data_IF_686767188931
#
_entry.id   IF_686767188931
#
_cell.length_a   1.000
_cell.length_b   1.000
_cell.length_c   1.000
_cell.angle_alpha   90.00
_cell.angle_beta   90.00
_cell.angle_gamma   90.00
#
_symmetry.space_group_name_H-M   'P 1'
#
loop_
_entity.id
_entity.type
_entity.pdbx_description
1 polymer ?
#
# COMPACT_ATOMS: atom_id res chain seq x y z
N UNK A 1 -31.41 24.06 -37.37
CA UNK A 1 -31.04 23.94 -36.16
C UNK A 1 -30.76 22.64 -35.29
N UNK A 2 -31.86 21.71 -36.01
CA UNK A 2 -31.55 20.21 -34.90
C UNK A 2 -30.18 19.23 -35.27
N UNK A 3 -29.61 19.61 -36.10
CA UNK A 3 -28.44 18.50 -36.99
C UNK A 3 -26.93 19.21 -36.21
N UNK A 4 -26.43 20.04 -35.60
CA UNK A 4 -25.69 20.68 -35.25
C UNK A 4 -25.81 20.31 -33.34
N UNK A 5 -26.65 20.31 -33.06
CA UNK A 5 -26.68 19.36 -31.76
C UNK A 5 -26.87 18.25 -30.99
N UNK A 6 -26.66 17.32 -32.45
CA UNK A 6 -25.95 16.14 -32.16
C UNK A 6 -25.12 15.74 -32.55
N UNK A 7 -24.72 16.71 -33.42
CA UNK A 7 -22.91 16.35 -33.45
C UNK A 7 -22.21 16.95 -31.98
N UNK A 8 -22.27 17.97 -31.23
CA UNK A 8 -21.96 18.20 -29.92
C UNK A 8 -22.21 16.81 -29.13
N UNK A 9 -22.83 16.56 -29.24
CA UNK A 9 -23.71 15.57 -27.62
C UNK A 9 -22.76 13.87 -28.26
N UNK A 10 -22.31 13.92 -29.42
CA UNK A 10 -21.20 12.65 -30.12
C UNK A 10 -19.96 12.84 -29.74
N UNK A 11 -19.42 14.14 -29.75
CA UNK A 11 -18.07 14.70 -28.86
C UNK A 11 -17.96 14.50 -27.81
N UNK A 12 -18.66 14.81 -27.09
CA UNK A 12 -18.67 14.73 -25.34
C UNK A 12 -18.71 13.47 -25.35
N UNK A 13 -19.74 12.76 -24.96
CA UNK A 13 -18.74 11.37 -25.23
C UNK A 13 -17.88 10.72 -25.29
N UNK A 14 -17.23 11.08 -26.28
CA UNK A 14 -15.84 10.39 -26.40
C UNK A 14 -14.64 10.68 -25.48
N UNK A 15 -14.56 11.45 -24.45
CA UNK A 15 -13.42 12.02 -23.44
C UNK A 15 -13.87 11.04 -22.40
N UNK A 16 -14.79 10.63 -21.98
CA UNK A 16 -14.96 9.98 -20.49
C UNK A 16 -14.24 8.52 -20.77
N UNK A 17 -12.82 7.96 -21.01
CA UNK A 17 -12.27 7.15 -20.69
C UNK A 17 -10.77 6.65 -21.11
N UNK A 18 -10.54 7.12 -20.13
CA UNK A 18 -9.32 5.76 -20.16
C UNK A 18 -8.79 5.14 -18.20
N UNK A 19 -9.78 6.01 -17.32
CA UNK A 19 -9.19 5.53 -16.10
C UNK A 19 -9.14 3.93 -15.94
N UNK A 20 -7.98 2.84 -16.08
CA UNK A 20 -8.15 1.52 -16.08
C UNK A 20 -8.27 1.63 -14.81
N UNK A 21 -8.66 0.32 -14.13
CA UNK A 21 -9.01 -0.43 -13.07
C UNK A 21 -7.55 -0.30 -12.16
N UNK A 22 -7.11 0.18 -10.84
CA UNK A 22 -5.82 -0.21 -10.56
C UNK A 22 -6.33 -1.58 -9.96
N UNK A 23 -4.73 -2.10 -10.04
CA UNK A 23 -4.56 -3.56 -8.92
C UNK A 23 -3.96 -3.06 -7.65
N UNK A 24 -4.54 -3.33 -6.49
CA UNK A 24 -3.75 -3.23 -5.19
C UNK A 24 -3.41 -4.54 -5.09
N UNK A 25 -2.26 -5.02 -4.84
CA UNK A 25 -1.49 -6.30 -4.58
C UNK A 25 -1.41 -6.39 -3.03
N UNK A 26 -2.04 -7.24 -2.42
CA UNK A 26 -1.83 -6.97 -1.02
C UNK A 26 -1.10 -8.44 -0.38
N UNK A 27 -0.43 -8.14 0.57
CA UNK A 27 0.33 -9.01 1.18
C UNK A 27 0.23 -9.11 3.13
N UNK A 28 -0.36 -9.93 3.24
CA UNK A 28 -0.51 -9.95 4.87
C UNK A 28 -0.09 -11.08 5.66
N UNK A 29 0.06 -10.77 6.74
CA UNK A 29 1.05 -12.03 8.10
C UNK A 29 0.44 -11.83 9.62
N UNK A 30 -0.72 -12.27 9.65
CA UNK A 30 -1.11 -12.51 11.08
C UNK A 30 -0.12 -13.60 12.11
N UNK A 31 1.15 -13.30 12.80
CA UNK A 31 1.78 -14.35 12.78
C UNK A 31 1.67 -14.39 14.56
N UNK A 32 0.41 -14.04 15.07
CA UNK A 32 0.32 -13.93 16.83
C UNK A 32 -1.00 -13.28 16.59
N UNK A 33 -2.20 -14.15 17.35
CA UNK A 33 -3.34 -13.94 17.76
C UNK A 33 -3.72 -12.93 18.45
N UNK A 34 -4.77 -12.05 17.80
CA UNK A 34 -4.66 -10.68 18.61
C UNK A 34 -4.74 -10.66 20.00
N UNK A 35 -3.98 -9.44 20.02
CA UNK A 35 -3.52 -9.11 21.45
C UNK A 35 -4.90 -8.22 21.99
N UNK A 36 -5.06 -8.83 23.79
CA UNK A 36 -5.94 -7.84 24.38
C UNK A 36 -5.85 -6.70 24.42
N UNK A 37 -4.46 -6.36 24.75
CA UNK A 37 -3.84 -5.05 25.14
C UNK A 37 -3.55 -4.47 23.67
N UNK A 38 -4.36 -3.39 22.99
CA UNK A 38 -3.90 -2.91 21.75
C UNK A 38 -3.35 -1.58 21.61
N UNK A 39 -2.31 -1.09 22.90
CA UNK A 39 -1.57 -0.14 23.14
C UNK A 39 -0.69 0.09 22.17
N UNK A 40 -0.40 0.55 21.43
CA UNK A 40 1.01 0.99 20.34
C UNK A 40 1.37 1.96 20.66
N UNK A 41 2.73 2.31 20.38
CA UNK A 41 3.76 3.46 20.22
C UNK A 41 4.34 3.18 18.97
N UNK A 42 4.63 4.17 18.20
CA UNK A 42 5.17 4.50 17.13
C UNK A 42 6.91 3.79 17.43
N UNK A 43 8.23 3.58 15.91
CA UNK A 43 8.62 2.76 16.29
C UNK A 43 9.96 4.61 16.04
N UNK A 44 10.74 4.49 17.16
CA UNK A 44 11.58 5.78 17.15
C UNK A 44 12.96 5.30 15.80
N UNK A 45 12.68 4.15 15.21
CA UNK A 45 13.99 4.14 13.87
C UNK A 45 12.96 4.76 12.80
N UNK A 46 11.67 4.81 12.75
CA UNK A 46 10.55 6.14 11.71
C UNK A 46 11.64 7.30 11.42
N UNK A 47 12.88 7.59 10.78
CA UNK A 47 12.13 9.16 10.40
C UNK A 47 11.30 9.81 9.65
N UNK A 48 10.52 10.53 10.69
CA UNK A 48 9.88 11.57 9.63
C UNK A 48 10.34 12.28 8.72
N UNK A 49 10.63 11.93 7.79
CA UNK A 49 12.08 12.44 6.80
C UNK A 49 10.73 13.18 5.98
N UNK A 50 10.16 12.55 5.65
CA UNK A 50 9.15 13.97 4.37
C UNK A 50 7.33 13.78 4.52
N UNK A 51 6.89 14.61 3.53
CA UNK A 51 5.17 14.81 4.01
C UNK A 51 4.28 13.63 3.53
N UNK A 52 5.09 12.69 2.96
CA UNK A 52 4.17 11.96 2.66
C UNK A 52 4.33 10.54 3.68
N UNK A 53 5.65 10.14 4.43
CA UNK A 53 5.73 9.11 5.17
C UNK A 53 4.86 9.77 6.84
N UNK A 54 4.54 11.27 6.91
CA UNK A 54 3.52 11.98 8.11
C UNK A 54 2.57 11.50 7.46
N UNK A 55 2.25 11.49 6.42
CA UNK A 55 0.55 11.46 5.90
C UNK A 55 0.17 10.02 5.93
N UNK A 56 1.10 9.03 5.92
CA UNK A 56 1.13 7.25 6.02
C UNK A 56 0.70 7.14 7.19
N UNK A 57 1.36 7.96 8.47
CA UNK A 57 1.49 7.56 9.95
C UNK A 57 -0.06 8.17 10.24
N UNK A 58 -0.43 9.57 9.91
CA UNK A 58 -1.39 9.73 10.41
C UNK A 58 -2.94 8.85 9.67
N UNK A 59 -2.99 8.46 9.17
CA UNK A 59 -3.81 7.16 7.74
C UNK A 59 -4.35 6.45 8.94
N UNK A 60 -2.28 5.52 9.06
CA UNK A 60 -2.37 4.63 9.80
C UNK A 60 -2.56 4.49 11.18
N UNK A 61 -2.48 5.77 12.14
CA UNK A 61 -3.17 5.91 13.30
C UNK A 61 -4.46 5.78 13.43
N UNK A 62 -5.39 6.83 12.54
CA UNK A 62 -6.63 6.23 12.21
C UNK A 62 -7.22 5.26 12.13
N UNK A 63 -6.83 4.74 11.27
CA UNK A 63 -7.23 3.24 11.13
C UNK A 63 -7.12 2.32 11.82
N UNK A 64 -6.03 2.25 12.72
CA UNK A 64 -5.10 1.64 14.02
C UNK A 64 -6.26 1.77 14.87
N UNK A 65 -7.20 3.17 15.29
CA UNK A 65 -8.10 3.94 16.30
C UNK A 65 -9.29 3.17 15.86
N UNK A 66 -9.68 2.97 14.72
CA UNK A 66 -11.49 2.23 14.57
C UNK A 66 -11.04 0.69 14.67
N UNK A 67 -10.01 0.58 14.40
CA UNK A 67 -9.50 -1.37 15.11
C UNK A 67 -9.13 -1.33 16.35
N UNK A 68 -9.64 -0.24 17.53
CA UNK A 68 -9.88 -0.43 19.10
C UNK A 68 -7.59 -0.19 19.51
N UNK A 69 -6.90 -0.07 18.67
CA UNK A 69 -5.37 0.27 19.22
C UNK A 69 -5.52 1.69 19.40
N UNK A 70 -5.09 2.12 20.35
CA UNK A 70 -5.04 3.39 21.29
C UNK A 70 -3.50 3.73 20.94
N UNK A 71 -3.13 4.83 20.69
CA UNK A 71 -1.62 5.54 21.02
C UNK A 71 -0.92 5.72 22.47
N UNK A 72 0.19 5.04 22.81
CA UNK A 72 0.38 5.24 24.06
C UNK A 72 1.64 5.13 24.03
N UNK A 73 3.04 6.33 24.82
CA UNK A 73 4.17 6.27 24.79
C UNK A 73 4.65 4.93 25.33
N UNK A 74 4.69 4.52 26.31
CA UNK A 74 5.04 2.84 26.48
C UNK A 74 4.45 1.89 26.10
N UNK A 75 3.81 1.58 25.33
CA UNK A 75 3.05 0.89 24.76
C UNK A 75 4.12 -0.58 24.20
N UNK A 76 3.55 -1.56 24.53
CA UNK A 76 4.19 -2.95 24.27
C UNK A 76 4.61 -2.92 22.92
N UNK A 77 3.71 -2.33 21.82
CA UNK A 77 3.45 -2.87 20.47
C UNK A 77 4.18 -1.34 19.93
N UNK A 78 4.96 -1.72 18.70
CA UNK A 78 5.54 -1.10 18.12
C UNK A 78 5.15 -1.33 16.62
N UNK A 79 4.93 0.12 16.55
CA UNK A 79 4.39 0.43 15.19
C UNK A 79 5.50 0.99 14.35
N UNK A 80 5.78 -0.06 13.19
CA UNK A 80 6.87 0.29 11.97
C UNK A 80 5.91 0.44 10.69
N UNK A 81 6.25 1.67 9.65
CA UNK A 81 5.59 2.52 8.51
C UNK A 81 7.08 2.74 7.07
N UNK A 82 6.60 2.03 6.72
CA UNK A 82 7.76 1.65 5.42
C UNK A 82 7.25 2.04 4.14
N UNK A 83 7.67 3.05 2.96
CA UNK A 83 6.77 4.04 1.98
C UNK A 83 7.83 3.52 1.00
N UNK A 84 7.56 2.78 -0.03
CA UNK A 84 8.30 3.08 -1.28
C UNK A 84 7.59 3.74 -2.53
N UNK A 85 8.11 4.57 -3.08
CA UNK A 85 7.75 4.98 -4.15
C UNK A 85 9.25 4.88 -5.19
N UNK A 86 9.19 3.97 -6.07
CA UNK A 86 10.04 3.74 -7.11
C UNK A 86 9.95 3.58 -8.48
N UNK A 87 10.84 3.13 -9.58
CA UNK A 87 10.25 3.13 -10.92
C UNK A 87 10.21 1.55 -11.00
N UNK A 88 8.85 1.17 -11.56
CA UNK A 88 8.37 -0.28 -11.63
C UNK A 88 8.69 -1.01 -12.04
N UNK A 89 9.93 -1.06 -13.53
CA UNK A 89 11.08 -1.30 -14.27
C UNK A 89 12.18 -2.10 -13.92
N UNK A 90 12.23 -1.65 -12.50
CA UNK A 90 13.55 -2.13 -11.60
C UNK A 90 13.20 -3.31 -10.63
N UNK A 91 13.92 -4.26 -10.82
CA UNK A 91 13.74 -5.55 -10.03
C UNK A 91 14.56 -5.64 -8.87
N UNK A 92 14.65 -5.91 -7.51
CA UNK A 92 14.96 -5.90 -6.58
C UNK A 92 15.34 -6.87 -6.18
N UNK A 93 16.61 -7.49 -6.02
CA UNK A 93 17.62 -8.92 -5.86
C UNK A 93 17.87 -8.60 -4.11
N UNK A 94 17.81 -9.78 -3.61
CA UNK A 94 18.10 -9.85 -2.57
C UNK A 94 19.99 -11.00 -2.80
N UNK A 95 21.07 -10.23 -2.95
CA UNK A 95 22.41 -11.04 -3.06
C UNK A 95 22.83 -11.44 -4.87
N UNK A 96 24.09 -11.64 -4.09
CA UNK A 96 24.54 -11.74 -5.48
C UNK A 96 24.61 -13.29 -6.30
N UNK A 97 23.52 -14.18 -5.84
CA UNK A 97 23.47 -15.49 -6.66
C UNK A 97 22.61 -15.21 -7.26
N UNK A 98 23.39 -15.88 -8.96
CA UNK A 98 22.76 -15.92 -10.12
C UNK A 98 21.15 -16.49 -10.03
N UNK A 99 21.40 -17.60 -9.35
CA UNK A 99 19.80 -18.35 -8.86
C UNK A 99 19.05 -18.04 -8.29
N UNK A 100 19.12 -16.51 -7.83
CA UNK A 100 17.96 -16.12 -6.85
C UNK A 100 17.19 -15.23 -7.62
N UNK A 101 15.60 -16.06 -7.42
CA UNK A 101 14.29 -15.22 -8.09
C UNK A 101 14.20 -14.08 -6.92
N UNK A 102 14.07 -12.91 -8.35
CA UNK A 102 14.23 -11.37 -7.81
C UNK A 102 13.08 -11.07 -6.74
N UNK A 103 13.35 -10.20 -5.28
CA UNK A 103 12.23 -10.46 -4.41
C UNK A 103 11.27 -9.46 -5.05
N UNK A 104 11.32 -8.41 -5.95
CA UNK A 104 10.28 -7.84 -6.75
C UNK A 104 10.66 -7.94 -8.17
N UNK A 105 9.89 -8.36 -8.66
CA UNK A 105 10.35 -8.03 -10.40
C UNK A 105 9.62 -7.26 -10.69
N UNK A 106 10.86 -6.80 -11.88
CA UNK A 106 10.73 -5.72 -12.72
C UNK A 106 9.43 -6.22 -13.49
N UNK A 107 8.24 -4.45 -13.34
CA UNK A 107 7.20 -4.88 -14.54
C UNK A 107 7.49 -4.17 -15.97
N UNK A 108 6.72 -5.00 -16.55
CA UNK A 108 7.07 -4.66 -18.02
C UNK A 108 5.98 -3.64 -18.28
N UNK A 109 6.86 -2.41 -19.50
CA UNK A 109 5.78 -1.34 -19.60
C UNK A 109 4.98 -2.02 -20.33
N UNK A 110 4.01 -1.39 -20.75
CA UNK A 110 2.63 -1.55 -22.15
C UNK A 110 3.25 -0.84 -23.66
N UNK A 111 2.77 -1.98 -24.49
CA UNK A 111 3.41 -1.26 -26.02
C UNK A 111 2.29 0.06 -25.88
N UNK A 112 2.78 1.10 -26.19
CA UNK A 112 2.02 2.88 -26.24
C UNK A 112 1.73 3.54 -25.09
N UNK A 113 2.13 2.82 -23.81
CA UNK A 113 2.19 3.70 -22.65
C UNK A 113 2.57 4.74 -22.71
N UNK A 114 2.46 6.21 -22.57
CA UNK A 114 2.71 7.45 -22.61
C UNK A 114 3.78 7.86 -21.79
N UNK A 115 3.90 6.68 -20.81
CA UNK A 115 4.37 7.35 -19.47
C UNK A 115 5.12 6.07 -18.06
N UNK A 116 6.29 6.16 -17.78
CA UNK A 116 6.71 5.19 -17.07
C UNK A 116 6.43 4.87 -15.44
N UNK A 117 5.58 3.26 -15.89
CA UNK A 117 4.73 3.45 -14.55
C UNK A 117 5.65 3.36 -13.13
N UNK A 118 5.40 3.73 -12.23
CA UNK A 118 6.29 3.55 -10.53
C UNK A 118 5.34 3.07 -9.69
N UNK A 119 6.27 2.17 -8.66
CA UNK A 119 5.41 1.21 -7.90
C UNK A 119 5.03 1.96 -6.12
N UNK A 120 3.80 2.36 -5.79
CA UNK A 120 3.53 2.21 -4.35
C UNK A 120 3.37 1.80 -4.11
N UNK A 121 4.44 1.41 -2.69
CA UNK A 121 4.87 0.81 -1.53
C UNK A 121 3.91 1.62 -0.52
N UNK A 122 3.35 0.71 0.61
CA UNK A 122 3.07 0.46 1.71
C UNK A 122 3.60 -0.43 2.53
N UNK A 123 4.41 -0.36 3.50
CA UNK A 123 3.96 -1.61 5.04
C UNK A 123 3.80 -1.33 6.15
N UNK A 124 2.96 -2.05 6.86
CA UNK A 124 3.11 -1.69 8.25
C UNK A 124 3.17 -2.83 8.98
N UNK A 125 4.47 -2.52 9.81
CA UNK A 125 4.56 -3.96 10.56
C UNK A 125 4.22 -3.25 12.16
N UNK A 126 3.73 -4.71 12.99
CA UNK A 126 3.49 -4.85 14.52
C UNK A 126 4.45 -5.78 14.94
N UNK A 127 5.48 -5.10 16.27
CA UNK A 127 6.25 -5.92 16.79
C UNK A 127 5.89 -5.58 18.23
N UNK A 128 6.07 -7.25 19.43
CA UNK A 128 6.01 -6.52 20.36
C UNK A 128 7.27 -6.72 20.95
N UNK A 129 7.26 -5.16 21.51
CA UNK A 129 8.77 -5.08 22.14
C UNK A 129 9.66 -6.06 23.09
N UNK A 130 8.35 -6.45 24.09
CA UNK A 130 8.81 -7.40 25.57
C UNK A 130 9.27 -8.62 24.67
N UNK A 131 8.75 -9.03 23.68
CA UNK A 131 9.22 -10.42 23.54
C UNK A 131 10.16 -10.33 22.15
N UNK A 132 10.41 -9.26 21.39
CA UNK A 132 11.20 -9.13 20.44
C UNK A 132 10.55 -9.77 19.07
N UNK A 133 9.48 -9.85 19.22
CA UNK A 133 8.91 -11.01 17.86
C UNK A 133 7.73 -10.19 17.12
N UNK A 134 7.46 -10.27 16.14
CA UNK A 134 6.44 -9.57 14.74
C UNK A 134 5.61 -10.01 14.76
N UNK A 135 4.50 -9.44 15.44
CA UNK A 135 2.91 -9.67 15.56
C UNK A 135 1.87 -9.77 14.44
N UNK A 136 2.74 -8.53 13.65
CA UNK A 136 1.52 -8.33 12.23
C UNK A 136 2.90 -7.52 10.89
N UNK A 137 2.74 -8.76 10.01
CA UNK A 137 3.04 -7.43 8.59
C UNK A 137 2.05 -7.38 7.23
N UNK A 138 1.64 -6.38 7.04
CA UNK A 138 1.20 -5.75 5.95
C UNK A 138 1.86 -5.25 5.27
N UNK A 139 1.66 -5.81 4.01
CA UNK A 139 2.17 -4.41 3.10
C UNK A 139 0.84 -4.47 1.45
N UNK A 140 0.89 -3.32 0.76
CA UNK A 140 -0.28 -2.88 -0.05
C UNK A 140 0.70 -2.42 -1.10
N UNK A 141 0.60 -2.60 -2.72
CA UNK A 141 1.30 -1.75 -3.41
C UNK A 141 0.56 -2.26 -5.18
N UNK A 142 0.61 -0.34 -5.68
CA UNK A 142 -0.33 -0.39 -6.96
C UNK A 142 0.84 0.46 -7.76
N UNK A 143 0.45 0.09 -8.90
CA UNK A 143 1.53 0.46 -10.14
C UNK A 143 0.47 2.14 -11.03
N UNK A 144 1.07 2.92 -10.99
CA UNK A 144 0.87 4.35 -11.58
C UNK A 144 1.23 4.68 -12.35
N UNK A 145 0.95 5.21 -13.19
CA UNK A 145 1.55 6.15 -14.50
C UNK A 145 1.73 7.49 -13.75
N UNK A 146 0.44 8.55 -13.85
CA UNK A 146 0.66 9.81 -13.24
C UNK A 146 0.12 10.13 -11.93
N UNK A 147 -0.47 9.12 -11.31
CA UNK A 147 -0.57 9.25 -9.49
C UNK A 147 0.64 9.21 -8.87
N UNK A 148 0.34 10.58 -7.83
CA UNK A 148 1.15 10.32 -6.52
C UNK A 148 1.03 9.29 -5.53
N UNK A 149 2.13 8.98 -5.12
CA UNK A 149 2.06 8.23 -3.43
C UNK A 149 1.12 8.69 -2.66
N UNK A 150 0.90 10.04 -2.65
CA UNK A 150 -0.22 10.70 -1.97
C UNK A 150 -1.54 10.43 -2.04
N UNK A 151 -1.87 10.40 -3.06
CA UNK A 151 -2.82 9.76 -3.70
C UNK A 151 -3.68 8.54 -3.26
N UNK A 152 -2.49 7.51 -3.77
CA UNK A 152 -2.98 6.02 -3.10
C UNK A 152 -2.62 5.71 -1.75
N UNK A 153 -2.32 5.96 -0.77
CA UNK A 153 -1.90 6.21 0.61
C UNK A 153 -3.57 5.44 1.35
N UNK A 154 -4.60 6.13 1.25
CA UNK A 154 -5.67 6.04 1.41
C UNK A 154 -6.27 4.15 1.55
N UNK A 155 -5.91 3.69 0.22
CA UNK A 155 -6.49 2.65 -0.92
C UNK A 155 -4.79 1.38 -0.19
N UNK A 156 -3.73 2.02 0.29
CA UNK A 156 -2.65 1.29 0.38
C UNK A 156 -2.37 1.10 2.28
N UNK A 157 -3.13 1.85 3.09
CA UNK A 157 -3.44 1.75 4.02
C UNK A 157 -4.33 0.93 4.72
N UNK A 158 -5.35 0.71 4.22
CA UNK A 158 -6.67 -0.11 4.13
C UNK A 158 -6.15 -1.21 3.47
N UNK A 159 -5.89 -1.48 2.45
CA UNK A 159 -5.64 -2.98 2.35
C UNK A 159 -4.63 -3.39 3.01
N UNK A 160 -3.05 -2.51 3.50
CA UNK A 160 -1.79 -2.93 4.34
C UNK A 160 -2.64 -3.61 5.55
N UNK A 161 -3.07 -3.33 6.01
CA UNK A 161 -4.03 -3.36 7.06
C UNK A 161 -5.42 -3.97 7.47
N UNK A 162 -5.88 -4.45 6.30
CA UNK A 162 -6.88 -5.35 6.39
C UNK A 162 -6.75 -7.02 6.66
N UNK A 163 -5.73 -7.34 6.37
CA UNK A 163 -5.42 -8.70 7.29
C UNK A 163 -5.16 -8.61 9.07
N UNK A 164 -4.94 -7.44 9.51
CA UNK A 164 -4.45 -6.99 10.95
C UNK A 164 -5.89 -8.05 11.86
N UNK A 165 -5.47 -8.52 12.79
CA UNK A 165 -6.56 -9.20 13.87
C UNK A 165 -7.40 -10.32 12.85
N UNK A 166 -6.81 -10.44 11.85
CA UNK A 166 -7.30 -11.65 11.31
C UNK A 166 -6.54 -13.02 11.65
N UNK A 167 -7.21 -14.05 11.48
CA UNK A 167 -6.38 -15.75 11.91
C UNK A 167 -4.60 -15.90 11.36
N UNK A 168 -4.09 -16.41 12.36
CA UNK A 168 -2.95 -16.44 11.82
C UNK A 168 -2.90 -18.15 11.01
N UNK A 169 -1.71 -17.37 10.04
CA UNK A 169 -0.86 -18.29 9.34
C UNK A 169 0.56 -18.65 9.74
N UNK A 170 0.77 -19.62 9.03
CA UNK A 170 2.60 -19.86 8.79
C UNK A 170 3.27 -19.21 7.78
N UNK A 171 2.03 -19.11 6.23
CA UNK A 171 2.53 -18.40 5.51
C UNK A 171 1.61 -17.24 5.44
N UNK A 172 2.33 -16.10 4.50
CA UNK A 172 1.72 -14.91 4.24
C UNK A 172 0.95 -14.96 2.89
N UNK A 173 -0.85 -14.40 3.70
CA UNK A 173 -1.23 -14.28 2.55
C UNK A 173 -1.50 -13.29 1.41
N UNK A 174 -1.54 -13.48 0.28
CA UNK A 174 -1.36 -12.84 -1.30
C UNK A 174 -2.65 -12.73 -1.43
N UNK A 175 -3.26 -11.58 -1.88
CA UNK A 175 -4.54 -10.99 -2.37
C UNK A 175 -4.40 -9.98 -3.35
N UNK A 176 -5.32 -9.76 -4.29
CA UNK A 176 -5.30 -8.66 -5.62
C UNK A 176 -6.91 -8.32 -5.19
N UNK A 177 -6.53 -6.73 -4.66
CA UNK A 177 -8.02 -5.81 -5.34
C UNK A 177 -8.20 -5.17 -6.16
N UNK A 178 -9.55 -4.56 -6.49
CA UNK A 178 -9.76 -3.99 -7.93
C UNK A 178 -10.31 -2.23 -7.31
N UNK A 179 -9.87 -1.54 -7.51
CA UNK A 179 -10.52 -0.58 -7.34
C UNK A 179 -10.39 0.48 -8.97
N UNK A 180 -11.25 1.76 -8.54
CA UNK A 180 -11.53 2.52 -9.98
C UNK A 180 -10.08 3.49 -9.79
N UNK A 181 -9.61 3.95 -11.19
CA UNK A 181 -8.81 4.63 -10.87
C UNK A 181 -8.95 6.05 -10.48
N UNK A 182 -7.73 6.81 -10.31
CA UNK A 182 -7.82 8.21 -9.74
C UNK A 182 -7.23 9.19 -10.64
N UNK A 183 -7.95 9.64 -11.75
CA UNK A 183 -7.55 9.99 -12.92
C UNK A 183 -8.01 11.50 -12.43
#
# INVERSE_FOLDING_TARGET
MIRSFLVIIVSAMAVAGCAGPIETRVQSHQLIPAVEQKGFAWSPIDPIANRDTALARDLVDKLLAQKGYQQAPDAAILVHVALADRPADIAIDAGDDKTVRPLVAAKEQKSFQSCKDREHRLTVSLFDQSRGQKLYSGSASEYHCNGTIAQSLPFLVDAALSGLDGETSDVPLSTVRTRQGLE
#
